data_IF_870034865632
#
_entry.id   IF_870034865632
#
_cell.length_a   1.000
_cell.length_b   1.000
_cell.length_c   1.000
_cell.angle_alpha   90.00
_cell.angle_beta   90.00
_cell.angle_gamma   90.00
#
_symmetry.space_group_name_H-M   'P 1'
#
loop_
_entity.id
_entity.type
_entity.pdbx_description
1 polymer ?
#
# COMPACT_ATOMS: atom_id res chain seq x y z
N UNK A 1 -38.21 28.85 -14.52
CA UNK A 1 -37.22 30.01 -14.16
C UNK A 1 -36.03 28.73 -13.32
N UNK A 2 -35.65 28.01 -14.58
CA UNK A 2 -34.92 26.73 -14.11
C UNK A 2 -33.49 26.98 -13.17
N UNK A 3 -33.23 26.93 -11.75
CA UNK A 3 -32.11 27.64 -11.55
C UNK A 3 -30.94 26.33 -12.00
N UNK A 4 -30.10 26.59 -12.90
CA UNK A 4 -28.90 25.64 -13.19
C UNK A 4 -28.06 25.82 -12.22
N UNK A 5 -28.44 24.38 -11.23
CA UNK A 5 -27.43 23.24 -10.60
C UNK A 5 -26.12 24.16 -11.13
N UNK A 6 -24.66 24.40 -10.33
CA UNK A 6 -23.49 24.82 -10.63
C UNK A 6 -22.93 23.25 -11.22
N UNK A 7 -22.96 23.40 -12.59
CA UNK A 7 -22.70 21.91 -13.30
C UNK A 7 -21.00 21.91 -12.11
N UNK A 8 -20.74 21.37 -11.40
CA UNK A 8 -19.56 21.09 -10.28
C UNK A 8 -18.32 20.57 -11.75
N UNK A 9 -17.19 21.50 -12.00
CA UNK A 9 -16.35 21.02 -13.17
C UNK A 9 -15.81 19.73 -12.57
N UNK A 10 -15.82 18.62 -12.84
CA UNK A 10 -15.19 17.42 -12.24
C UNK A 10 -13.60 17.76 -12.55
N UNK A 11 -13.20 17.55 -11.69
CA UNK A 11 -11.09 17.83 -11.61
C UNK A 11 -10.86 16.62 -12.44
N UNK A 12 -9.85 16.89 -13.50
CA UNK A 12 -9.29 16.02 -14.81
C UNK A 12 -8.15 15.09 -13.20
N UNK A 13 -7.93 13.87 -13.18
CA UNK A 13 -7.00 13.51 -12.27
C UNK A 13 -5.91 12.69 -13.48
N UNK A 14 -5.10 12.86 -13.20
CA UNK A 14 -3.24 12.57 -13.59
C UNK A 14 -2.66 11.60 -12.38
N UNK A 15 -2.55 10.38 -12.83
CA UNK A 15 -1.84 9.63 -11.87
C UNK A 15 -1.00 8.78 -11.82
N UNK A 16 0.19 8.72 -11.36
CA UNK A 16 1.32 8.15 -11.74
C UNK A 16 1.50 6.84 -10.74
N UNK A 17 1.47 5.63 -10.97
CA UNK A 17 1.42 4.69 -10.22
C UNK A 17 2.87 3.90 -10.92
N UNK A 18 3.65 3.65 -8.94
CA UNK A 18 4.66 3.24 -9.75
C UNK A 18 4.58 1.62 -8.31
N UNK A 19 5.76 1.28 -8.47
CA UNK A 19 5.71 -0.18 -8.11
C UNK A 19 6.86 -0.94 -8.62
N UNK A 20 7.80 -1.84 -7.78
CA UNK A 20 8.29 -3.05 -8.02
C UNK A 20 7.88 -3.96 -9.25
N UNK A 21 8.77 -4.27 -9.90
CA UNK A 21 8.29 -5.28 -11.00
C UNK A 21 8.32 -6.82 -9.63
N UNK A 22 7.45 -7.67 -10.77
CA UNK A 22 6.54 -8.81 -10.01
C UNK A 22 5.50 -8.18 -9.24
N UNK A 23 5.22 -6.71 -9.29
CA UNK A 23 3.60 -6.73 -8.14
C UNK A 23 2.43 -7.07 -9.02
N UNK A 24 2.61 -6.99 -10.44
CA UNK A 24 1.52 -6.90 -11.26
C UNK A 24 0.16 -6.28 -11.06
N UNK A 25 1.11 -4.82 -10.99
CA UNK A 25 0.50 -3.63 -11.32
C UNK A 25 -0.76 -2.86 -12.26
N UNK A 26 -0.35 -3.82 -13.01
CA UNK A 26 -1.70 -3.79 -14.50
C UNK A 26 -2.83 -4.30 -14.18
N UNK A 27 -3.18 -5.90 -13.78
CA UNK A 27 -4.05 -6.41 -13.20
C UNK A 27 -5.00 -5.69 -12.20
N UNK A 28 -4.31 -5.39 -11.35
CA UNK A 28 -4.56 -4.08 -9.84
C UNK A 28 -5.42 -2.63 -10.26
N UNK A 29 -4.65 -2.15 -11.62
CA UNK A 29 -4.87 -0.96 -11.86
C UNK A 29 -6.10 -1.06 -12.69
N UNK A 30 -6.37 -2.15 -13.37
CA UNK A 30 -7.66 -2.55 -14.57
C UNK A 30 -9.03 -2.85 -13.51
N UNK A 31 -8.65 -3.43 -12.01
CA UNK A 31 -9.56 -3.28 -11.53
C UNK A 31 -10.01 -2.30 -10.75
N UNK A 32 -9.10 -1.16 -10.55
CA UNK A 32 -9.57 0.26 -10.15
C UNK A 32 -9.90 0.56 -11.60
N UNK A 33 -9.48 0.87 -12.63
CA UNK A 33 -10.53 1.31 -13.69
C UNK A 33 -11.90 0.58 -13.61
N UNK A 34 -12.02 -0.81 -13.59
CA UNK A 34 -13.21 -1.36 -13.29
C UNK A 34 -14.34 -0.30 -12.42
N UNK A 35 -13.75 -0.61 -11.53
CA UNK A 35 -14.27 0.06 -10.36
C UNK A 35 -14.13 1.39 -10.17
N UNK A 36 -13.81 2.22 -10.88
CA UNK A 36 -14.19 3.54 -11.13
C UNK A 36 -14.94 4.30 -12.10
N UNK A 37 -14.91 3.26 -13.73
CA UNK A 37 -16.23 2.71 -13.85
C UNK A 37 -17.61 2.73 -13.46
N UNK A 38 -17.82 2.03 -12.50
CA UNK A 38 -19.36 1.66 -12.13
C UNK A 38 -19.33 2.95 -10.99
N UNK A 39 -18.56 3.52 -10.73
CA UNK A 39 -18.89 5.07 -10.07
C UNK A 39 -18.90 6.24 -11.07
N UNK A 40 -18.91 5.99 -12.36
CA UNK A 40 -19.57 6.61 -13.37
C UNK A 40 -17.51 8.11 -14.02
N UNK A 41 -16.63 7.12 -13.53
CA UNK A 41 -15.47 7.89 -13.87
C UNK A 41 -14.47 6.95 -15.28
N UNK A 42 -14.89 7.39 -16.01
CA UNK A 42 -14.11 7.07 -17.25
C UNK A 42 -12.42 7.05 -17.29
N UNK A 43 -11.25 6.49 -16.71
CA UNK A 43 -9.91 6.28 -16.97
C UNK A 43 -9.28 5.63 -17.82
N UNK A 44 -8.34 6.23 -18.17
CA UNK A 44 -7.22 6.17 -19.63
C UNK A 44 -6.11 5.21 -18.78
N UNK A 45 -6.05 3.91 -18.67
CA UNK A 45 -4.76 3.53 -18.26
C UNK A 45 -3.29 2.99 -19.44
N UNK A 46 -2.52 3.87 -18.82
CA UNK A 46 -0.99 4.05 -20.05
C UNK A 46 -0.30 3.08 -19.23
N UNK A 47 -0.15 1.74 -19.44
CA UNK A 47 1.06 1.26 -19.24
C UNK A 47 1.99 1.31 -19.66
N UNK A 48 2.88 1.94 -19.15
CA UNK A 48 4.37 2.20 -20.30
C UNK A 48 5.07 1.00 -20.58
N UNK A 49 5.33 0.12 -19.47
CA UNK A 49 5.80 -1.56 -19.83
C UNK A 49 5.37 -1.67 -21.54
N UNK A 50 3.90 -2.04 -21.48
CA UNK A 50 3.01 -2.96 -22.91
C UNK A 50 3.17 -1.89 -24.11
N UNK A 51 3.29 -0.49 -23.78
CA UNK A 51 3.78 0.34 -25.07
C UNK A 51 5.12 -0.05 -25.04
N UNK A 52 6.22 0.01 -24.58
CA UNK A 52 7.14 -0.17 -24.67
C UNK A 52 7.74 -1.59 -25.49
N UNK A 53 6.82 -2.44 -25.42
CA UNK A 53 7.14 -3.67 -25.67
C UNK A 53 6.56 -3.90 -27.26
N UNK A 54 5.40 -2.78 -27.37
CA UNK A 54 4.88 -2.65 -28.68
C UNK A 54 5.73 -1.88 -29.91
N UNK A 55 6.49 -1.49 -29.27
CA UNK A 55 7.72 0.19 -29.75
C UNK A 55 8.44 -0.96 -29.94
N UNK A 56 8.88 -2.36 -29.80
CA UNK A 56 10.38 -3.15 -29.47
C UNK A 56 9.78 -4.75 -29.77
N UNK A 57 9.33 -4.55 -31.10
CA UNK A 57 8.81 -6.29 -31.19
C UNK A 57 9.47 -7.88 -31.50
N UNK A 58 10.79 -7.04 -31.08
CA UNK A 58 12.27 -8.02 -31.31
C UNK A 58 12.95 -8.22 -30.02
N UNK A 59 12.11 -7.70 -28.87
CA UNK A 59 12.46 -7.62 -27.77
C UNK A 59 11.50 -9.12 -27.21
N UNK A 60 11.68 -10.24 -26.52
CA UNK A 60 11.03 -11.03 -26.45
C UNK A 60 10.46 -10.62 -24.81
N UNK A 61 8.95 -10.84 -24.79
CA UNK A 61 7.79 -10.93 -23.19
C UNK A 61 9.18 -10.89 -21.73
N UNK A 62 9.28 -10.10 -20.85
CA UNK A 62 9.83 -10.40 -19.98
C UNK A 62 11.47 -10.38 -19.89
N UNK A 63 11.61 -9.46 -21.14
CA UNK A 63 12.92 -9.43 -21.53
C UNK A 63 13.52 -7.82 -21.61
N UNK A 64 12.65 -7.26 -21.45
CA UNK A 64 12.81 -5.72 -21.66
C UNK A 64 13.96 -4.45 -20.70
N UNK A 65 14.45 -5.17 -19.69
CA UNK A 65 15.44 -4.91 -18.84
C UNK A 65 16.44 -5.04 -19.46
N UNK A 66 16.86 -6.49 -20.33
CA UNK A 66 18.19 -7.07 -20.66
C UNK A 66 18.30 -6.48 -21.50
N UNK A 67 17.99 -5.42 -21.90
CA UNK A 67 17.93 -4.82 -23.78
C UNK A 67 19.15 -3.33 -22.80
N UNK A 68 20.11 -2.66 -23.81
CA UNK A 68 20.79 -1.70 -23.76
C UNK A 68 19.95 -0.35 -23.09
N UNK A 69 20.68 0.11 -21.90
CA UNK A 69 20.23 1.52 -21.24
C UNK A 69 19.67 2.49 -21.78
N UNK A 70 20.60 2.62 -22.75
CA UNK A 70 20.25 3.64 -24.19
C UNK A 70 19.16 3.69 -24.61
N UNK A 71 18.92 1.78 -25.15
CA UNK A 71 17.30 2.01 -25.93
C UNK A 71 16.67 1.95 -25.22
N UNK A 72 16.62 1.56 -23.72
CA UNK A 72 15.21 1.41 -22.83
C UNK A 72 15.02 3.18 -22.47
N UNK A 73 15.95 3.85 -22.25
CA UNK A 73 15.32 5.20 -22.27
C UNK A 73 14.98 5.98 -23.76
N UNK A 74 15.31 5.21 -24.83
CA UNK A 74 14.95 5.72 -25.76
C UNK A 74 13.24 5.38 -26.22
N UNK A 75 13.08 4.46 -25.73
CA UNK A 75 11.92 3.36 -25.88
C UNK A 75 10.73 4.67 -25.12
N UNK A 76 11.39 4.37 -23.70
CA UNK A 76 10.28 5.30 -22.54
C UNK A 76 10.31 6.69 -22.87
N UNK A 77 11.21 7.40 -23.81
CA UNK A 77 11.15 8.46 -24.20
C UNK A 77 9.66 8.45 -25.26
N UNK A 78 9.59 7.90 -25.90
CA UNK A 78 8.92 7.94 -26.94
C UNK A 78 7.25 7.20 -26.50
N UNK A 79 7.05 6.22 -26.09
CA UNK A 79 6.05 6.40 -25.43
C UNK A 79 5.34 6.73 -24.68
N UNK A 80 6.34 8.07 -23.44
CA UNK A 80 5.87 9.04 -23.00
C UNK A 80 5.28 10.31 -23.51
N UNK A 81 5.97 10.87 -24.99
CA UNK A 81 5.52 11.79 -25.86
C UNK A 81 4.06 11.37 -26.40
N UNK A 82 3.81 10.06 -26.55
CA UNK A 82 2.33 9.55 -26.86
C UNK A 82 1.41 9.62 -25.64
N UNK A 83 1.96 9.09 -24.99
CA UNK A 83 0.99 10.02 -23.26
C UNK A 83 0.72 10.95 -23.04
N UNK A 84 1.60 12.02 -23.25
CA UNK A 84 1.44 13.42 -23.04
C UNK A 84 0.30 13.78 -24.29
N UNK A 85 0.15 13.35 -25.45
CA UNK A 85 -0.67 13.68 -26.70
C UNK A 85 -2.06 13.30 -26.24
N UNK A 86 -1.91 12.05 -24.95
CA UNK A 86 -3.63 11.36 -25.32
C UNK A 86 -3.80 12.41 -23.70
N UNK A 87 -3.12 13.04 -22.94
CA UNK A 87 -3.34 13.77 -21.78
C UNK A 87 -5.23 14.98 -22.10
N UNK A 88 -4.95 15.51 -22.88
CA UNK A 88 -5.66 16.54 -23.46
C UNK A 88 -6.82 16.00 -23.74
N UNK A 89 -7.46 14.43 -24.29
CA UNK A 89 -8.18 13.78 -24.93
C UNK A 89 -8.80 13.15 -23.69
N UNK A 90 -8.12 13.00 -22.73
CA UNK A 90 -8.95 12.40 -21.51
C UNK A 90 -8.98 12.81 -20.22
N UNK A 91 -9.81 12.52 -19.16
CA UNK A 91 -10.31 13.82 -18.08
C UNK A 91 -9.65 12.88 -17.31
N UNK A 92 -9.73 11.72 -17.07
CA UNK A 92 -8.63 10.54 -15.80
C UNK A 92 -7.57 9.76 -16.82
N UNK A 93 -6.53 9.81 -16.27
CA UNK A 93 -4.99 8.76 -16.72
C UNK A 93 -4.67 8.20 -15.72
N UNK A 94 -3.95 7.37 -15.80
CA UNK A 94 -3.46 6.71 -14.59
C UNK A 94 -2.33 6.04 -15.70
N UNK A 95 -0.71 6.54 -15.37
CA UNK A 95 0.09 5.91 -15.57
C UNK A 95 1.08 5.02 -15.01
N UNK A 96 1.03 3.83 -15.47
CA UNK A 96 1.66 2.33 -14.78
C UNK A 96 2.87 2.73 -15.45
N UNK A 97 3.93 2.99 -14.44
CA UNK A 97 5.55 2.83 -14.56
C UNK A 97 6.00 1.99 -13.48
N UNK A 98 8.00 2.82 -13.34
CA UNK A 98 8.48 2.25 -12.10
C UNK A 98 9.30 3.39 -11.60
N UNK A 99 9.67 3.70 -10.61
CA UNK A 99 10.70 4.46 -10.02
C UNK A 99 11.98 4.21 -9.98
N UNK A 100 12.18 3.11 -10.51
CA UNK A 100 13.69 1.90 -9.82
C UNK A 100 13.50 1.07 -10.95
N UNK A 101 14.60 0.24 -11.41
CA UNK A 101 14.81 -0.90 -11.55
C UNK A 101 16.45 -1.40 -11.28
N UNK A 102 16.26 -2.53 -10.31
CA UNK A 102 17.05 -3.39 -9.76
C UNK A 102 17.34 -4.17 -10.70
N UNK A 103 18.29 -4.22 -11.41
CA UNK A 103 18.63 -5.55 -12.79
C UNK A 103 20.10 -5.78 -12.95
N UNK A 104 20.41 -6.59 -14.16
CA UNK A 104 21.62 -6.84 -14.31
C UNK A 104 22.73 -5.68 -14.91
N UNK A 105 22.57 -4.67 -14.82
CA UNK A 105 22.42 -3.16 -14.91
C UNK A 105 22.98 -2.46 -13.65
N UNK A 106 22.81 -2.76 -12.50
CA UNK A 106 22.92 -2.10 -10.94
C UNK A 106 21.47 -1.49 -11.15
N UNK A 107 21.27 -0.34 -9.83
CA UNK A 107 20.62 0.49 -9.84
C UNK A 107 20.43 1.31 -10.89
N UNK A 108 19.51 1.58 -11.43
CA UNK A 108 19.50 2.87 -11.92
C UNK A 108 17.62 3.51 -12.29
N UNK A 109 17.33 4.87 -12.55
CA UNK A 109 16.04 5.13 -12.37
C UNK A 109 15.33 4.27 -13.88
N UNK A 110 14.01 4.62 -13.08
CA UNK A 110 13.28 3.83 -14.16
C UNK A 110 12.32 5.21 -15.12
N UNK A 111 11.85 6.19 -14.99
CA UNK A 111 11.64 6.80 -15.31
C UNK A 111 12.71 8.71 -15.71
N UNK A 112 11.92 9.72 -16.41
CA UNK A 112 12.48 11.19 -16.68
C UNK A 112 12.24 12.23 -15.86
N UNK A 113 12.46 12.94 -15.12
CA UNK A 113 11.94 14.51 -14.67
C UNK A 113 11.56 15.10 -15.91
N UNK A 114 11.84 15.44 -16.75
CA UNK A 114 11.11 16.03 -17.60
C UNK A 114 9.58 15.41 -18.51
N UNK A 115 9.79 14.49 -18.41
CA UNK A 115 8.68 13.61 -18.76
C UNK A 115 7.51 14.41 -17.58
N UNK A 116 8.02 13.47 -16.40
CA UNK A 116 7.19 13.74 -15.19
C UNK A 116 6.47 14.75 -15.38
N UNK A 117 7.21 15.47 -15.04
CA UNK A 117 6.65 17.34 -14.82
C UNK A 117 5.66 17.79 -16.16
N UNK A 118 6.06 17.32 -17.00
CA UNK A 118 5.46 17.53 -18.60
C UNK A 118 3.88 17.19 -18.26
N UNK A 119 3.53 15.69 -18.40
CA UNK A 119 2.65 15.43 -17.44
C UNK A 119 1.57 15.66 -16.65
N UNK A 120 2.11 16.49 -15.63
CA UNK A 120 1.62 17.47 -14.21
C UNK A 120 0.75 16.78 -13.78
N UNK A 121 1.27 15.32 -12.84
CA UNK A 121 0.75 14.73 -12.12
C UNK A 121 -0.14 15.45 -10.94
N UNK A 122 -1.60 14.97 -10.73
CA UNK A 122 -2.40 14.94 -9.40
C UNK A 122 -2.17 14.62 -8.22
N UNK A 123 -1.45 13.17 -8.35
CA UNK A 123 -1.23 12.21 -7.16
C UNK A 123 -0.18 11.25 -7.95
N UNK A 124 0.62 10.96 -6.67
CA UNK A 124 1.38 10.06 -7.12
C UNK A 124 1.26 8.64 -5.72
N UNK A 125 1.48 7.77 -6.53
CA UNK A 125 1.07 6.24 -5.82
C UNK A 125 2.20 5.27 -6.00
N UNK A 126 3.05 4.71 -4.83
CA UNK A 126 3.94 3.65 -4.85
C UNK A 126 3.12 2.17 -4.24
N UNK A 127 2.70 1.52 -4.95
CA UNK A 127 1.69 0.30 -4.77
C UNK A 127 2.91 -0.68 -4.69
N UNK A 128 3.14 -1.06 -3.31
CA UNK A 128 3.65 -2.18 -2.52
C UNK A 128 2.97 -3.53 -2.10
N UNK A 129 3.67 -4.51 -1.97
CA UNK A 129 2.91 -5.99 -1.42
C UNK A 129 4.07 -7.01 -0.98
N UNK A 130 4.09 -7.83 0.03
CA UNK A 130 4.63 -8.56 0.90
C UNK A 130 5.83 -9.30 0.05
N UNK A 131 6.86 -9.03 0.55
CA UNK A 131 7.96 -9.69 -0.31
C UNK A 131 8.07 -11.37 -0.39
N UNK A 132 7.57 -12.08 0.24
CA UNK A 132 6.78 -13.07 -0.13
C UNK A 132 6.47 -13.39 -1.23
N UNK A 133 5.01 -12.66 -2.34
CA UNK A 133 4.52 -12.47 -3.14
C UNK A 133 5.55 -11.91 -4.10
N UNK A 134 5.91 -11.16 -3.58
CA UNK A 134 6.74 -10.10 -4.72
C UNK A 134 7.88 -11.35 -5.35
N UNK A 135 8.72 -12.47 -4.18
CA UNK A 135 9.72 -13.23 -4.43
C UNK A 135 9.15 -14.60 -5.36
N UNK A 136 7.76 -14.47 -5.34
CA UNK A 136 7.23 -15.96 -5.83
C UNK A 136 7.04 -15.76 -7.18
N UNK A 137 6.51 -14.54 -7.58
CA UNK A 137 6.00 -13.73 -8.88
C UNK A 137 7.72 -13.54 -9.83
N UNK A 138 8.53 -12.95 -9.18
CA UNK A 138 9.96 -12.86 -9.75
C UNK A 138 10.76 -13.88 -10.30
N UNK A 139 10.37 -15.17 -9.57
CA UNK A 139 11.16 -16.37 -9.62
C UNK A 139 9.78 -16.99 -10.48
N UNK A 140 8.70 -16.98 -10.68
CA UNK A 140 7.90 -17.69 -11.91
C UNK A 140 7.37 -16.64 -13.28
N UNK A 141 7.69 -15.44 -13.58
CA UNK A 141 7.49 -14.84 -14.39
C UNK A 141 8.53 -13.99 -15.32
N UNK A 142 9.73 -13.94 -13.97
CA UNK A 142 10.80 -13.15 -14.68
C UNK A 142 12.13 -14.26 -14.64
N UNK A 143 12.33 -15.30 -14.03
CA UNK A 143 13.28 -16.57 -13.78
C UNK A 143 14.60 -15.49 -12.82
N UNK A 144 13.56 -14.95 -12.11
CA UNK A 144 14.82 -13.77 -11.01
C UNK A 144 15.42 -14.86 -10.15
N UNK A 145 16.57 -15.03 -9.91
CA UNK A 145 17.35 -14.97 -9.25
C UNK A 145 17.42 -14.47 -7.77
N UNK A 146 16.78 -13.41 -7.58
CA UNK A 146 16.85 -12.29 -6.11
C UNK A 146 16.18 -12.88 -5.38
N UNK A 147 16.68 -13.01 -4.09
CA UNK A 147 16.46 -13.21 -2.48
C UNK A 147 15.42 -12.62 -1.84
N UNK A 148 14.92 -13.14 -0.98
CA UNK A 148 13.95 -12.08 -0.04
C UNK A 148 14.39 -10.67 0.41
N UNK A 149 15.90 -11.22 0.76
CA UNK A 149 16.57 -9.97 0.90
C UNK A 149 16.53 -8.92 -0.02
N UNK A 150 17.05 -8.95 -1.48
CA UNK A 150 17.06 -8.59 -2.28
C UNK A 150 15.61 -7.38 -2.81
N UNK A 151 14.55 -8.33 -2.64
CA UNK A 151 13.42 -7.98 -2.69
C UNK A 151 12.79 -7.14 -2.05
N UNK A 152 13.21 -7.88 -0.84
CA UNK A 152 13.18 -6.14 0.44
C UNK A 152 14.00 -4.66 0.43
N UNK A 153 15.11 -4.96 -0.37
CA UNK A 153 16.05 -3.52 -0.37
C UNK A 153 15.49 -3.12 -1.85
N UNK A 154 14.73 -3.36 -2.83
CA UNK A 154 14.46 -3.04 -4.14
C UNK A 154 12.96 -2.38 -3.47
N UNK A 155 12.21 -3.19 -2.80
CA UNK A 155 10.40 -2.23 -2.32
C UNK A 155 10.77 -1.20 -1.96
N UNK A 156 11.74 -1.19 -1.27
CA UNK A 156 12.38 0.80 -0.56
C UNK A 156 12.88 1.65 -1.31
N UNK A 157 13.74 1.28 -1.99
CA UNK A 157 14.18 1.55 -3.38
C UNK A 157 13.01 2.03 -4.33
N UNK A 158 12.50 1.47 -4.53
CA UNK A 158 11.00 2.12 -5.63
C UNK A 158 10.15 2.98 -4.67
N UNK A 159 9.53 2.84 -3.18
CA UNK A 159 9.28 3.74 -2.71
C UNK A 159 9.96 4.82 -2.35
N UNK A 160 11.36 5.67 -2.63
CA UNK A 160 12.07 6.37 -2.31
C UNK A 160 12.51 7.34 -3.65
N UNK A 161 12.39 5.96 -4.94
CA UNK A 161 12.34 6.68 -6.10
C UNK A 161 10.79 7.34 -6.60
N UNK A 162 9.82 6.81 -5.95
CA UNK A 162 8.55 7.62 -6.35
C UNK A 162 8.65 8.63 -5.35
N UNK A 163 9.29 8.91 -4.17
CA UNK A 163 9.28 10.01 -3.98
C UNK A 163 9.90 10.98 -4.26
N UNK A 164 11.33 10.85 -4.14
CA UNK A 164 12.30 11.82 -4.98
C UNK A 164 11.83 12.25 -6.60
N UNK A 165 10.81 11.72 -7.29
CA UNK A 165 10.08 11.31 -8.72
C UNK A 165 8.84 12.86 -8.32
N UNK A 166 7.92 12.51 -7.05
CA UNK A 166 6.94 13.78 -6.91
C UNK A 166 7.83 14.58 -6.47
N UNK A 167 8.80 14.98 -5.30
CA UNK A 167 8.71 15.92 -4.53
C UNK A 167 10.30 17.18 -6.18
N UNK A 168 10.66 16.11 -6.62
CA UNK A 168 11.44 16.86 -7.80
C UNK A 168 10.52 16.80 -9.49
N UNK A 169 9.59 16.73 -9.37
CA UNK A 169 8.61 17.38 -10.27
C UNK A 169 7.23 17.85 -10.54
N UNK A 170 6.82 17.37 -9.06
CA UNK A 170 5.21 18.12 -8.44
C UNK A 170 5.00 18.07 -7.18
N UNK A 171 6.28 18.93 -6.33
CA UNK A 171 5.99 18.51 -5.02
C UNK A 171 5.27 18.97 -4.22
N UNK A 172 3.56 19.60 -4.92
CA UNK A 172 2.15 19.85 -4.33
C UNK A 172 1.29 19.22 -4.52
N UNK A 173 1.80 17.71 -5.29
CA UNK A 173 0.37 15.92 -5.28
C UNK A 173 1.40 15.64 -4.35
N UNK A 174 0.15 15.38 -3.79
CA UNK A 174 0.10 14.17 -2.53
C UNK A 174 0.86 12.84 -3.18
N UNK A 175 1.62 12.57 -2.94
CA UNK A 175 2.18 10.60 -2.54
C UNK A 175 1.66 9.87 -1.77
N UNK A 176 1.37 8.86 -2.13
CA UNK A 176 0.77 7.92 -1.30
C UNK A 176 1.73 6.55 -1.49
N UNK A 177 2.14 5.47 -0.27
CA UNK A 177 2.59 4.47 -0.45
C UNK A 177 1.24 3.54 -0.08
N UNK A 178 1.01 2.26 -0.83
CA UNK A 178 0.03 1.92 -0.70
C UNK A 178 -0.19 0.18 -1.04
N UNK A 179 -0.66 -0.46 0.59
CA UNK A 179 -0.19 -2.13 -0.44
C UNK A 179 -1.55 -2.29 -1.22
N UNK A 180 -0.66 -3.56 -1.98
CA UNK A 180 -1.74 -3.93 -3.04
C UNK A 180 -2.82 -5.28 -2.29
N UNK A 181 -2.67 -5.52 -1.61
CA UNK A 181 -3.29 -6.60 -0.78
C UNK A 181 -4.46 -7.57 -1.40
N UNK A 182 -4.81 -8.03 -0.93
CA UNK A 182 -6.08 -8.62 -1.35
C UNK A 182 -6.92 -7.54 -2.05
N UNK A 183 -7.07 -8.10 -3.47
CA UNK A 183 -7.17 -6.39 -4.44
C UNK A 183 -8.31 -5.76 -4.32
N UNK A 184 -9.43 -6.41 -3.66
CA UNK A 184 -11.11 -5.87 -3.32
C UNK A 184 -10.83 -4.69 -2.31
N UNK A 185 -9.86 -4.96 -1.02
CA UNK A 185 -10.08 -3.72 -0.35
C UNK A 185 -9.29 -2.40 -0.90
N UNK A 186 -8.01 -2.65 -1.71
CA UNK A 186 -6.95 -1.75 -1.66
C UNK A 186 -7.66 -0.45 -2.84
N UNK A 187 -8.36 -1.71 -3.87
CA UNK A 187 -8.91 -1.28 -4.93
C UNK A 187 -9.88 0.15 -4.72
N UNK A 188 -10.70 0.13 -3.50
CA UNK A 188 -11.86 0.77 -3.23
C UNK A 188 -11.09 2.03 -2.13
N UNK A 189 -9.71 1.89 -1.17
CA UNK A 189 -8.88 2.81 -1.15
C UNK A 189 -8.21 3.66 -1.99
N UNK A 190 -7.74 2.99 -3.27
CA UNK A 190 -7.37 3.73 -4.36
C UNK A 190 -8.18 5.01 -5.01
N UNK A 191 -9.32 4.24 -5.42
CA UNK A 191 -10.61 5.00 -5.83
C UNK A 191 -11.19 6.27 -4.97
N UNK A 192 -11.03 6.23 -3.47
CA UNK A 192 -10.98 7.22 -2.85
C UNK A 192 -10.25 8.24 -2.93
N UNK A 193 -8.89 7.96 -2.76
CA UNK A 193 -7.99 8.63 -2.68
C UNK A 193 -7.70 9.63 -3.85
N UNK A 194 -8.34 9.13 -4.87
CA UNK A 194 -7.89 9.70 -6.34
C UNK A 194 -9.19 10.83 -6.89
N UNK A 195 -10.58 9.78 -5.63
CA UNK A 195 -11.63 10.57 -6.44
C UNK A 195 -12.79 11.00 -5.27
N UNK A 196 -12.82 11.15 -3.64
CA UNK A 196 -12.77 11.18 -2.30
C UNK A 196 -12.06 12.04 -1.88
N UNK A 197 -11.39 13.20 -1.70
CA UNK A 197 -10.04 13.65 -1.36
C UNK A 197 -10.73 14.19 0.15
N UNK A 198 -11.82 14.36 -0.26
CA UNK A 198 -12.47 14.99 1.61
C UNK A 198 -12.58 13.89 2.11
N UNK A 199 -13.36 12.90 2.02
CA UNK A 199 -13.06 11.63 2.75
C UNK A 199 -11.49 11.39 3.72
N UNK A 200 -11.81 11.22 5.15
CA UNK A 200 -10.97 11.64 5.89
C UNK A 200 -9.98 10.01 5.86
N UNK A 201 -8.44 10.03 5.85
CA UNK A 201 -7.62 9.01 6.02
C UNK A 201 -7.61 8.76 7.19
N UNK A 202 -7.57 7.45 7.18
CA UNK A 202 -6.94 6.41 8.79
C UNK A 202 -6.29 5.94 8.70
N UNK A 203 -5.41 5.55 9.31
CA UNK A 203 -4.09 4.63 9.74
C UNK A 203 -4.82 3.49 10.77
N UNK A 204 -5.02 1.95 10.32
CA UNK A 204 -5.75 0.96 11.25
C UNK A 204 -4.50 0.58 11.87
N UNK A 205 -4.37 0.65 13.34
CA UNK A 205 -3.65 0.24 14.61
C UNK A 205 -4.49 -0.95 15.34
N UNK A 206 -3.61 -2.25 15.46
CA UNK A 206 -3.99 -3.35 15.82
C UNK A 206 -2.69 -4.57 16.05
N UNK A 207 -3.02 -5.39 17.16
CA UNK A 207 -2.27 -6.50 17.68
C UNK A 207 -2.17 -7.45 16.32
N UNK A 208 -1.13 -7.97 15.77
CA UNK A 208 -0.96 -8.86 14.82
C UNK A 208 -0.17 -10.71 15.48
N UNK A 209 0.97 -10.16 15.73
CA UNK A 209 1.65 -11.44 16.08
C UNK A 209 1.44 -11.71 17.60
N UNK A 210 0.81 -11.39 18.62
CA UNK A 210 0.38 -11.84 19.94
C UNK A 210 -0.64 -12.32 19.81
N UNK A 211 -1.72 -12.09 18.83
CA UNK A 211 -2.94 -12.79 18.70
C UNK A 211 -3.20 -13.89 17.70
N UNK A 212 -1.55 -14.39 17.22
CA UNK A 212 -1.40 -15.53 16.40
C UNK A 212 -1.90 -17.04 16.72
N UNK A 213 -3.09 -17.80 16.55
CA UNK A 213 -3.56 -18.77 17.15
C UNK A 213 -4.92 -18.65 18.14
N UNK A 214 -5.14 -17.35 17.87
CA UNK A 214 -6.32 -17.01 18.56
C UNK A 214 -7.61 -16.34 17.66
N UNK A 215 -8.31 -17.30 17.02
CA UNK A 215 -9.61 -17.27 16.37
C UNK A 215 -10.47 -16.12 16.62
N UNK A 216 -11.28 -16.02 18.03
CA UNK A 216 -12.09 -15.40 17.81
C UNK A 216 -11.48 -13.75 18.44
N UNK A 217 -10.35 -13.33 18.79
CA UNK A 217 -9.97 -12.27 18.69
C UNK A 217 -9.40 -11.52 17.41
N UNK A 218 -8.80 -12.72 16.27
CA UNK A 218 -8.79 -12.20 14.87
C UNK A 218 -10.04 -12.24 14.60
N UNK A 219 -10.97 -12.96 14.64
CA UNK A 219 -12.44 -12.56 14.12
C UNK A 219 -12.85 -11.10 14.78
N UNK A 220 -12.65 -10.54 15.85
CA UNK A 220 -13.10 -8.95 16.14
C UNK A 220 -12.21 -8.29 15.46
N UNK A 221 -10.91 -8.22 15.37
CA UNK A 221 -10.11 -7.60 14.55
C UNK A 221 -10.54 -7.47 13.08
N UNK A 222 -10.68 -8.69 12.29
CA UNK A 222 -11.65 -8.84 10.90
C UNK A 222 -12.60 -7.65 11.06
N UNK A 223 -13.43 -7.73 12.05
CA UNK A 223 -15.34 -6.83 11.88
C UNK A 223 -14.40 -5.68 12.29
N UNK A 224 -13.39 -4.92 13.00
CA UNK A 224 -13.02 -3.59 13.06
C UNK A 224 -12.06 -3.46 11.78
N UNK A 225 -11.27 -4.18 11.39
CA UNK A 225 -11.00 -3.62 10.07
C UNK A 225 -12.03 -3.13 8.74
N UNK A 226 -13.22 -4.44 8.80
CA UNK A 226 -13.97 -4.36 7.74
C UNK A 226 -15.11 -2.98 7.96
N UNK A 227 -14.95 -2.65 9.51
CA UNK A 227 -16.35 -1.48 9.52
C UNK A 227 -15.55 -0.23 9.19
N UNK A 228 -14.43 -0.10 9.69
CA UNK A 228 -13.57 1.14 9.51
C UNK A 228 -13.26 1.36 8.05
N UNK A 229 -12.99 0.49 6.98
CA UNK A 229 -13.25 0.33 5.71
C UNK A 229 -14.16 0.94 5.00
N UNK A 230 -15.42 0.91 5.76
CA UNK A 230 -16.60 1.55 5.69
C UNK A 230 -16.86 2.53 5.46
N UNK A 231 -16.14 3.21 6.36
CA UNK A 231 -16.14 4.72 6.56
C UNK A 231 -15.03 5.81 6.07
N UNK A 232 -14.15 5.04 5.88
CA UNK A 232 -12.84 5.97 6.04
C UNK A 232 -11.62 5.40 5.19
N UNK A 233 -11.28 6.25 4.06
CA UNK A 233 -10.44 5.82 3.78
C UNK A 233 -8.94 5.27 3.92
N UNK A 234 -8.64 3.89 4.82
CA UNK A 234 -7.74 3.27 5.14
C UNK A 234 -6.39 2.78 4.83
N UNK A 235 -5.62 3.12 6.12
CA UNK A 235 -4.03 2.71 5.56
C UNK A 235 -4.45 1.48 6.56
N UNK A 236 -3.88 0.01 6.23
CA UNK A 236 -4.26 -1.09 6.87
C UNK A 236 -3.02 -2.19 6.98
N UNK A 237 -2.04 -1.81 7.75
CA UNK A 237 -0.83 -2.79 7.87
C UNK A 237 -1.41 -4.33 7.56
N UNK A 238 -2.38 -5.20 8.35
CA UNK A 238 -3.21 -5.95 7.71
C UNK A 238 -3.01 -6.37 6.26
N UNK A 239 -3.10 -5.79 5.49
CA UNK A 239 -2.86 -5.67 3.83
C UNK A 239 -1.66 -6.49 3.75
N UNK A 240 -0.03 -6.14 4.31
CA UNK A 240 0.80 -6.88 4.18
C UNK A 240 1.41 -8.03 5.00
N UNK A 241 1.29 -9.05 4.79
CA UNK A 241 1.42 -10.64 5.63
C UNK A 241 2.71 -10.83 6.17
N UNK A 242 3.79 -10.16 5.59
CA UNK A 242 4.79 -10.24 6.06
C UNK A 242 5.26 -10.23 7.47
N UNK A 243 4.77 -9.59 8.10
CA UNK A 243 5.03 -9.73 9.80
C UNK A 243 4.97 -11.29 10.42
N UNK A 244 4.29 -12.08 10.15
CA UNK A 244 4.18 -13.63 10.14
C UNK A 244 5.13 -14.48 9.74
N UNK A 245 6.25 -14.53 8.39
CA UNK A 245 7.42 -14.90 8.24
C UNK A 245 8.25 -15.55 9.36
N UNK A 246 8.83 -14.15 10.23
CA UNK A 246 9.92 -15.00 10.72
C UNK A 246 9.09 -16.01 12.02
N UNK A 247 7.64 -16.00 12.62
CA UNK A 247 6.06 -16.75 13.45
C UNK A 247 6.70 -18.24 12.51
N UNK A 248 6.24 -18.20 11.57
CA UNK A 248 6.29 -19.66 10.87
C UNK A 248 7.79 -20.50 10.51
N UNK A 249 8.57 -19.37 10.36
CA UNK A 249 10.33 -19.56 10.23
C UNK A 249 10.12 -20.70 11.49
N UNK A 250 11.00 -19.37 12.12
CA UNK A 250 10.95 -20.76 13.98
C UNK A 250 10.22 -21.26 14.23
N UNK A 251 8.93 -21.72 14.33
CA UNK A 251 7.99 -23.02 14.35
C UNK A 251 8.41 -23.93 13.01
N UNK A 252 8.60 -23.96 12.31
CA UNK A 252 9.42 -25.07 11.18
C UNK A 252 10.58 -26.01 12.00
N UNK A 253 11.90 -24.26 12.43
CA UNK A 253 12.57 -24.52 12.82
C UNK A 253 12.84 -25.60 14.12
N UNK A 254 11.97 -25.57 15.00
CA UNK A 254 11.48 -26.07 15.92
C UNK A 254 11.54 -27.56 15.53
N UNK A 255 10.92 -27.56 14.48
CA UNK A 255 10.15 -29.14 14.11
C UNK A 255 11.40 -29.56 12.80
N UNK A 256 12.30 -28.90 13.00
CA UNK A 256 13.62 -29.94 12.10
C UNK A 256 13.40 -30.19 11.01
N UNK A 257 12.34 -28.86 10.06
CA UNK A 257 12.41 -28.50 9.18
C UNK A 257 13.10 -27.74 8.44
N UNK A 258 13.56 -27.34 7.08
CA UNK A 258 14.19 -26.79 6.00
C UNK A 258 13.27 -25.90 5.57
N UNK A 259 12.20 -26.03 5.10
CA UNK A 259 11.41 -25.16 4.04
C UNK A 259 9.79 -25.30 4.97
N UNK A 260 8.87 -23.80 4.84
CA UNK A 260 7.74 -24.10 5.31
C UNK A 260 7.03 -23.62 4.06
N UNK A 261 5.96 -23.68 4.13
CA UNK A 261 4.83 -23.47 3.50
C UNK A 261 3.92 -21.62 3.88
N UNK A 262 3.57 -21.19 2.96
CA UNK A 262 3.04 -20.24 2.90
C UNK A 262 1.94 -20.03 2.10
N UNK A 263 0.56 -19.25 2.41
CA UNK A 263 -0.88 -19.46 1.47
C UNK A 263 -0.98 -18.39 1.47
N UNK A 264 -0.39 -17.26 -0.46
CA UNK A 264 -0.64 -16.27 -0.66
C UNK A 264 -1.53 -15.86 -1.99
N UNK A 265 -2.61 -15.29 -1.83
CA UNK A 265 -3.30 -15.43 -2.58
C UNK A 265 -3.96 -17.05 -3.20
N UNK A 266 -3.77 -17.60 -2.39
CA UNK A 266 -4.79 -18.73 -2.75
C UNK A 266 -3.16 -19.75 -3.05
N UNK A 267 -2.23 -18.95 -3.65
CA UNK A 267 -1.52 -20.22 -3.68
C UNK A 267 -0.28 -20.66 -2.60
N UNK A 268 -0.02 -21.82 -2.90
CA UNK A 268 1.30 -21.98 -1.79
C UNK A 268 2.42 -21.84 -2.22
N UNK A 269 3.44 -21.24 -1.38
CA UNK A 269 4.64 -20.50 -1.94
C UNK A 269 5.66 -21.18 -0.72
N UNK A 270 6.85 -21.83 -0.84
CA UNK A 270 7.49 -22.71 -0.33
C UNK A 270 8.63 -21.56 0.17
N UNK A 271 9.25 -21.19 1.29
CA UNK A 271 9.93 -20.42 1.69
C UNK A 271 11.15 -21.78 2.78
N UNK A 272 12.58 -21.21 2.23
CA UNK A 272 13.30 -21.60 2.86
C UNK A 272 13.75 -20.88 4.66
N UNK A 273 13.96 -21.64 5.52
CA UNK A 273 14.20 -21.44 6.97
C UNK A 273 14.62 -20.14 6.87
N UNK A 274 15.75 -20.73 6.41
CA UNK A 274 17.39 -20.05 6.92
C UNK A 274 17.58 -18.61 6.81
N UNK A 275 16.67 -18.50 5.15
CA UNK A 275 17.02 -17.36 4.44
C UNK A 275 15.65 -16.26 4.96
N UNK A 276 14.39 -17.03 5.95
CA UNK A 276 13.47 -15.58 6.21
C UNK A 276 14.73 -15.84 7.76
N UNK A 277 14.97 -16.45 8.53
CA UNK A 277 15.33 -16.16 9.67
C UNK A 277 16.73 -14.76 9.69
N UNK A 278 17.71 -15.28 8.31
CA UNK A 278 18.61 -14.18 8.10
C UNK A 278 17.85 -12.54 8.02
N UNK A 279 16.93 -12.71 7.54
CA UNK A 279 16.43 -11.28 7.19
C UNK A 279 15.10 -10.68 8.02
N UNK A 280 15.13 -11.84 9.36
CA UNK A 280 14.05 -10.93 10.51
C UNK A 280 14.20 -9.78 10.79
N UNK A 281 15.15 -9.16 11.08
CA UNK A 281 15.76 -8.08 11.45
C UNK A 281 15.51 -7.02 10.45
N UNK A 282 15.64 -7.35 9.02
CA UNK A 282 14.70 -6.76 8.12
C UNK A 282 13.83 -6.32 7.70
N UNK A 283 13.22 -7.48 7.76
CA UNK A 283 11.41 -7.03 7.83
C UNK A 283 10.97 -6.23 8.95
N UNK A 284 11.62 -6.73 10.41
CA UNK A 284 10.96 -5.87 11.40
C UNK A 284 11.13 -4.40 11.31
N UNK A 285 12.66 -3.98 10.70
CA UNK A 285 12.70 -2.53 10.57
C UNK A 285 12.06 -1.99 9.30
N UNK A 286 11.67 -2.46 8.45
CA UNK A 286 11.04 -2.30 7.18
C UNK A 286 9.51 -2.40 7.71
N UNK A 287 9.12 -2.97 8.27
CA UNK A 287 7.55 -2.61 9.03
C UNK A 287 7.10 -1.72 9.86
N UNK A 288 8.37 -1.30 10.68
CA UNK A 288 8.35 -0.32 11.79
C UNK A 288 8.54 1.12 10.86
N UNK A 289 9.24 1.24 9.72
CA UNK A 289 9.40 2.31 8.79
C UNK A 289 8.08 2.67 8.00
N UNK A 290 7.22 1.36 7.48
CA UNK A 290 6.58 1.57 6.53
C UNK A 290 5.46 1.63 7.40
N UNK A 291 4.95 1.48 8.76
CA UNK A 291 3.85 1.48 9.56
C UNK A 291 3.95 3.43 9.69
N UNK A 292 4.85 3.42 10.29
CA UNK A 292 5.02 5.35 10.48
C UNK A 292 4.60 6.11 9.57
N UNK A 293 5.11 5.38 7.92
CA UNK A 293 5.04 6.35 6.34
C UNK A 293 3.30 6.44 6.55
N UNK A 294 2.89 5.21 6.99
CA UNK A 294 1.67 5.28 6.71
C UNK A 294 0.43 5.73 7.55
N UNK A 295 1.07 6.12 8.83
CA UNK A 295 0.25 7.06 9.99
C UNK A 295 0.62 8.32 9.14
N UNK A 296 2.11 9.02 8.80
CA UNK A 296 2.33 9.94 8.47
C UNK A 296 1.12 10.42 7.05
N UNK A 297 0.94 9.93 6.27
CA UNK A 297 -0.19 9.69 5.42
C UNK A 297 -1.37 9.77 5.74
N UNK A 298 -1.92 9.68 6.93
CA UNK A 298 -3.10 9.99 6.83
C UNK A 298 -3.40 10.47 8.02
N UNK A 299 -5.05 11.23 8.51
CA UNK A 299 -5.43 11.90 9.18
C UNK A 299 -5.48 11.96 10.77
N UNK A 300 -5.78 10.86 11.00
CA UNK A 300 -6.15 9.80 12.25
C UNK A 300 -5.47 8.53 11.85
N UNK A 301 -5.30 7.77 13.56
CA UNK A 301 -5.10 6.44 13.90
C UNK A 301 -6.03 6.38 14.70
N UNK A 302 -6.89 4.91 14.24
CA UNK A 302 -8.06 4.47 14.81
C UNK A 302 -7.04 3.05 15.89
N UNK A 303 -7.02 2.87 16.66
CA UNK A 303 -6.49 1.79 17.46
C UNK A 303 -7.39 0.58 17.91
N UNK A 304 -7.51 -0.55 17.82
CA UNK A 304 -8.26 -1.58 18.63
C UNK A 304 -7.86 -2.77 19.77
N UNK A 305 -7.87 -2.48 20.58
CA UNK A 305 -7.10 -3.10 21.82
C UNK A 305 -8.04 -3.82 22.18
N UNK A 306 -8.21 -5.28 21.73
CA UNK A 306 -9.06 -6.51 22.09
C UNK A 306 -8.72 -6.88 23.79
N UNK A 307 -9.54 -7.78 24.18
CA UNK A 307 -9.69 -8.29 25.30
C UNK A 307 -9.09 -9.72 25.01
N UNK A 308 -8.24 -10.11 25.47
CA UNK A 308 -7.35 -12.19 25.92
C UNK A 308 -8.42 -12.35 26.61
N UNK A 309 -8.60 -14.16 26.28
CA UNK A 309 -9.51 -15.34 26.94
C UNK A 309 -8.98 -15.03 28.31
N UNK A 310 -8.09 -14.38 28.89
CA UNK A 310 -7.37 -14.41 30.54
C UNK A 310 -7.84 -12.76 30.98
N UNK A 311 -8.80 -11.99 29.71
CA UNK A 311 -9.24 -10.54 30.37
C UNK A 311 -7.93 -9.90 30.36
N UNK A 312 -7.05 -9.93 30.27
CA UNK A 312 -5.64 -8.87 29.95
C UNK A 312 -6.03 -8.23 28.22
N UNK A 313 -5.76 -6.68 28.37
CA UNK A 313 -6.01 -6.15 27.12
C UNK A 313 -4.40 -6.49 26.13
N UNK A 314 -4.79 -6.68 24.81
CA UNK A 314 -3.65 -6.91 23.85
C UNK A 314 -3.17 -5.47 23.88
N UNK A 315 -1.81 -5.13 24.17
CA UNK A 315 -1.51 -3.82 23.76
C UNK A 315 -0.40 -4.22 23.62
N UNK A 316 0.16 -4.22 22.24
CA UNK A 316 1.38 -4.80 21.76
C UNK A 316 2.66 -3.36 22.25
N UNK A 317 4.07 -3.77 22.61
CA UNK A 317 4.99 -2.17 22.21
C UNK A 317 4.88 -1.32 20.80
N UNK A 318 4.30 -2.35 19.80
CA UNK A 318 4.50 -1.61 18.35
C UNK A 318 2.79 -0.54 18.42
N UNK A 319 1.63 -0.76 18.29
CA UNK A 319 0.70 -0.41 19.27
C UNK A 319 0.98 0.85 20.17
N UNK A 320 1.74 0.70 20.89
CA UNK A 320 2.15 1.82 21.68
C UNK A 320 3.08 2.69 20.90
N UNK A 321 4.20 2.31 20.10
CA UNK A 321 4.61 3.40 19.57
C UNK A 321 3.64 3.98 18.50
N UNK A 322 3.17 3.59 17.91
CA UNK A 322 2.04 3.94 16.45
C UNK A 322 1.36 4.74 17.25
N UNK A 323 0.48 4.67 18.14
CA UNK A 323 0.11 5.86 19.24
C UNK A 323 1.08 7.04 19.64
N UNK A 324 2.05 6.90 19.99
CA UNK A 324 2.91 7.69 20.10
C UNK A 324 3.16 8.69 19.41
N UNK A 325 3.47 8.05 17.90
CA UNK A 325 3.82 8.60 16.78
C UNK A 325 2.76 9.32 16.12
N UNK A 326 1.75 9.09 16.65
CA UNK A 326 0.54 9.79 15.77
C UNK A 326 0.38 11.18 16.70
N UNK A 327 0.47 10.65 17.70
CA UNK A 327 -0.02 12.23 18.67
C UNK A 327 1.17 13.03 18.76
N UNK A 328 2.63 12.78 18.50
CA UNK A 328 3.91 13.95 18.40
C UNK A 328 3.72 14.58 17.09
N UNK A 329 3.02 13.76 15.61
CA UNK A 329 2.22 14.30 14.35
C UNK A 329 1.36 15.26 14.93
N UNK A 330 0.60 15.99 16.13
CA UNK A 330 -0.50 16.04 16.16
C UNK A 330 -1.71 15.37 15.39
N UNK A 331 -1.87 14.36 15.31
CA UNK A 331 -2.65 13.18 14.58
C UNK A 331 -4.08 13.39 15.70
N UNK A 332 -5.18 13.23 14.93
CA UNK A 332 -6.31 12.54 15.87
C UNK A 332 -5.76 10.73 16.65
N UNK A 333 -5.96 10.77 17.53
CA UNK A 333 -5.30 9.29 17.97
C UNK A 333 -6.78 8.82 18.88
N UNK A 334 -7.85 7.57 18.55
CA UNK A 334 -8.62 7.10 18.61
C UNK A 334 -8.27 5.81 19.15
N UNK A 335 -8.76 5.55 20.17
CA UNK A 335 -8.80 3.95 20.34
C UNK A 335 -10.15 3.31 21.11
N UNK A 336 -10.20 1.87 20.17
CA UNK A 336 -11.05 1.19 21.04
C UNK A 336 -10.97 0.12 21.94
N UNK A 337 -10.92 0.01 23.18
CA UNK A 337 -10.74 -0.44 24.33
C UNK A 337 -11.77 -1.60 24.99
N UNK A 338 -11.54 -2.57 24.62
CA UNK A 338 -12.51 -3.68 24.67
C UNK A 338 -12.48 -4.17 25.83
N UNK A 339 -11.02 -4.52 26.88
CA UNK A 339 -10.58 -4.70 27.61
C UNK A 339 -11.36 -4.04 29.11
N UNK A 340 -11.69 -5.50 29.92
CA UNK A 340 -12.38 -4.52 31.56
C UNK A 340 -11.21 -4.08 31.88
N UNK A 341 -9.75 -4.75 32.24
CA UNK A 341 -8.66 -3.47 32.41
C UNK A 341 -9.02 -2.39 31.96
N UNK A 342 -8.68 -1.29 32.69
CA UNK A 342 -8.82 0.10 32.30
C UNK A 342 -7.50 0.32 31.64
N UNK A 343 -7.45 1.61 30.47
CA UNK A 343 -6.22 1.89 29.37
C UNK A 343 -5.36 2.56 30.75
N UNK A 344 -3.84 2.45 30.11
CA UNK A 344 -3.03 3.05 31.27
C UNK A 344 -3.25 4.88 31.28
N UNK A 345 -2.84 5.70 31.91
CA UNK A 345 -2.36 6.82 32.18
C UNK A 345 -2.00 7.00 30.28
N UNK A 346 -0.47 6.56 29.63
CA UNK A 346 -0.29 7.14 28.93
C UNK A 346 -1.11 6.73 27.70
N UNK A 347 -1.89 5.68 27.49
CA UNK A 347 -2.82 5.68 26.61
C UNK A 347 -3.82 6.57 26.62
N UNK A 348 -4.28 6.96 27.63
CA UNK A 348 -5.61 8.02 28.08
C UNK A 348 -5.13 9.58 27.96
N UNK A 349 -3.83 9.94 27.91
CA UNK A 349 -3.25 10.76 27.93
C UNK A 349 -2.37 11.22 26.44
N UNK A 350 -2.58 10.12 25.80
CA UNK A 350 -2.06 9.97 24.02
C UNK A 350 -3.55 10.14 23.37
N UNK A 351 -4.40 9.55 23.82
CA UNK A 351 -5.73 9.64 22.86
C UNK A 351 -6.13 10.58 23.30
N UNK A 352 -6.59 11.19 21.72
CA UNK A 352 -7.67 12.09 21.47
C UNK A 352 -9.18 11.55 21.66
N UNK A 353 -9.59 10.12 21.74
CA UNK A 353 -11.10 9.49 22.69
C UNK A 353 -10.73 7.67 22.89
N UNK A 354 -10.90 7.70 24.05
CA UNK A 354 -11.01 6.11 23.87
C UNK A 354 -12.56 5.89 24.01
N UNK A 355 -12.96 4.29 23.37
CA UNK A 355 -14.26 4.22 23.17
C UNK A 355 -14.03 2.58 23.78
N UNK A 356 -15.11 2.08 24.67
CA UNK A 356 -15.58 0.83 25.16
C UNK A 356 -16.03 -0.29 24.08
N UNK A 357 -16.31 -0.03 22.99
CA UNK A 357 -16.33 -0.80 22.09
C UNK A 357 -16.41 -0.12 20.53
N UNK A 358 -16.89 -1.09 19.54
CA UNK A 358 -16.14 -0.62 18.28
C UNK A 358 -17.93 0.16 17.83
N UNK A 359 -19.13 -0.08 18.57
CA UNK A 359 -20.55 0.59 17.90
C UNK A 359 -20.88 1.76 18.41
N UNK A 360 -19.63 2.16 19.89
CA UNK A 360 -19.99 3.23 20.60
C UNK A 360 -18.75 4.37 19.65
N UNK A 361 -17.60 3.88 19.09
CA UNK A 361 -16.98 4.69 17.96
C UNK A 361 -17.56 4.75 16.55
N UNK A 362 -18.45 3.74 16.20
CA UNK A 362 -18.94 4.43 14.65
C UNK A 362 -20.00 5.23 14.71
N UNK A 363 -20.95 5.42 16.05
CA UNK A 363 -21.72 6.55 16.12
C UNK A 363 -21.17 7.92 16.69
N UNK A 364 -19.69 7.95 16.82
CA UNK A 364 -18.89 9.18 17.35
C UNK A 364 -18.61 9.41 15.97
N UNK A 365 -18.34 8.22 15.49
CA UNK A 365 -17.91 8.82 13.65
C UNK A 365 -18.51 9.20 13.02
N UNK A 366 -20.04 8.26 12.82
CA UNK A 366 -20.96 9.10 11.56
C UNK A 366 -21.06 10.62 12.28
N UNK A 367 -21.33 10.68 13.85
CA UNK A 367 -21.82 12.17 14.18
C UNK A 367 -20.68 12.77 13.89
N UNK A 368 -19.28 12.98 13.73
CA UNK A 368 -18.48 13.74 13.86
C UNK A 368 -18.27 14.20 12.30
N UNK A 369 -17.60 13.06 11.45
CA UNK A 369 -17.52 13.16 9.91
C UNK A 369 -18.34 12.53 9.20
N UNK A 370 -19.63 12.90 9.58
CA UNK A 370 -20.38 12.37 8.81
C UNK A 370 -21.24 13.24 7.08
N UNK A 371 -20.63 14.07 7.68
CA UNK A 371 -20.39 15.49 6.50
C UNK A 371 -19.12 14.85 5.80
N UNK A 372 -18.51 14.73 5.55
CA UNK A 372 -17.30 14.17 4.80
C UNK A 372 -17.05 12.34 4.58
N UNK A 373 -18.35 11.47 4.52
CA UNK A 373 -18.02 9.73 4.47
C UNK A 373 -18.96 9.96 3.13
#
# INVERSE_FOLDING_TARGET
MDLLKPQTREIAMKIVVSGMVGLDKKDYLEEVCAYARQHGKEILLCNVGDRMYAEAPDVPPGRILDISRQRLHSLRRSVFKDILAQTSRHEHLIVNTHATFRWRHGLFPAFDFYQIRALKPDMFVCLIDSAERLGARLKKDHQSRHTLKDVLVWREEEILGTQMMQEGTCPEAPFYCLARGLAKNTVETFYRLAFEPNRPRAYLSFPMTHVAGLPDVIAEIERFRGKMKELFTCFDPGDLEEAYLPYYAKKARRQGQKTFEVTVLGQKVQLDVEEVLQIEADISSQIYARDFALIDQSEMIISFVPELPDGMPVLSSGVERELQHAHEAAKQVYVIWTAKRPPSVFVTQTATRVFPSIQEALEYFHKEYGGRL
#
